data_IF_148262485465
#
_entry.id   IF_148262485465
#
_cell.length_a   1.000
_cell.length_b   1.000
_cell.length_c   1.000
_cell.angle_alpha   90.00
_cell.angle_beta   90.00
_cell.angle_gamma   90.00
#
_symmetry.space_group_name_H-M   'P 1'
#
loop_
_entity.id
_entity.type
_entity.pdbx_description
1 polymer ?
#
# COMPACT_ATOMS: atom_id res chain seq x y z
N UNK A 1 4.44 -5.73 -19.17
CA UNK A 1 4.57 -5.20 -17.76
C UNK A 1 5.52 -4.20 -18.19
N UNK A 2 4.97 -2.50 -17.73
CA UNK A 2 5.77 -1.69 -17.41
C UNK A 2 6.54 -1.42 -16.08
N UNK A 3 7.42 -0.79 -16.11
CA UNK A 3 7.49 -0.17 -14.99
C UNK A 3 8.06 1.32 -14.66
N UNK A 4 7.12 2.46 -13.87
CA UNK A 4 7.21 3.62 -14.06
C UNK A 4 8.02 4.07 -12.44
N UNK A 5 8.59 5.53 -12.69
CA UNK A 5 8.67 5.78 -11.20
C UNK A 5 7.62 7.14 -11.07
N UNK A 6 7.08 6.81 -10.20
CA UNK A 6 5.62 7.73 -9.79
C UNK A 6 5.80 8.08 -8.20
N UNK A 7 5.11 8.79 -8.34
CA UNK A 7 5.20 9.75 -6.93
C UNK A 7 3.56 8.96 -6.18
N UNK A 8 3.88 8.60 -5.11
CA UNK A 8 3.17 8.22 -4.02
C UNK A 8 2.76 9.32 -2.99
N UNK A 9 0.86 9.51 -3.27
CA UNK A 9 0.45 10.72 -3.15
C UNK A 9 -0.58 11.43 -4.42
N UNK A 10 -1.75 10.82 -4.61
CA UNK A 10 -2.52 11.96 -5.82
C UNK A 10 -3.81 12.07 -5.11
N UNK A 11 -4.21 13.49 -5.68
CA UNK A 11 -5.60 13.70 -5.93
C UNK A 11 -5.78 14.34 -7.38
N UNK A 12 -6.86 14.62 -7.05
CA UNK A 12 -7.63 15.31 -8.59
C UNK A 12 -7.35 16.54 -8.44
N UNK A 13 -7.26 17.16 -9.59
CA UNK A 13 -6.94 18.70 -9.78
C UNK A 13 -7.09 19.72 -9.00
N UNK A 14 -8.58 19.44 -9.08
CA UNK A 14 -9.25 20.41 -7.90
C UNK A 14 -9.55 20.23 -6.16
N UNK A 15 -9.02 19.57 -5.98
CA UNK A 15 -8.87 18.87 -4.73
C UNK A 15 -7.52 19.57 -3.95
N UNK A 16 -7.09 21.00 -4.41
CA UNK A 16 -5.33 21.37 -3.78
C UNK A 16 -5.42 21.96 -2.32
N UNK A 17 -6.53 21.93 -1.29
CA UNK A 17 -6.86 22.51 -0.59
C UNK A 17 -5.94 21.94 0.69
N UNK A 18 -5.65 20.51 0.18
CA UNK A 18 -5.17 19.51 1.27
C UNK A 18 -3.81 18.97 0.63
N UNK A 19 -2.94 17.70 1.55
CA UNK A 19 -1.96 17.17 0.76
C UNK A 19 -2.93 16.50 0.38
N UNK A 20 -1.55 15.77 -0.60
CA UNK A 20 -2.00 14.56 -1.76
C UNK A 20 -2.63 13.56 -0.58
N UNK A 21 -3.76 12.62 -0.80
CA UNK A 21 -3.22 11.30 0.02
C UNK A 21 -2.98 10.58 -0.72
N UNK A 22 -2.21 9.06 0.53
CA UNK A 22 -1.68 8.07 -0.27
C UNK A 22 -1.90 6.66 0.17
N UNK A 23 -3.26 6.94 0.51
CA UNK A 23 -4.05 5.47 0.80
C UNK A 23 -5.07 5.89 0.35
N UNK A 24 -6.40 4.84 -0.55
CA UNK A 24 -7.45 4.92 -0.46
C UNK A 24 -8.23 3.30 0.18
N UNK A 25 -9.26 3.59 0.85
CA UNK A 25 -10.15 3.03 1.44
C UNK A 25 -10.92 2.14 0.97
N UNK A 26 -10.48 0.43 0.21
CA UNK A 26 -11.06 -0.40 -0.49
C UNK A 26 -12.57 -0.08 -0.29
N UNK A 27 -13.19 -0.28 0.63
CA UNK A 27 -15.15 -0.57 1.11
C UNK A 27 -15.58 1.49 0.09
N UNK A 28 -14.63 1.65 -0.44
CA UNK A 28 -15.19 3.29 -1.07
C UNK A 28 -14.40 3.73 -2.30
N UNK A 29 -13.54 3.27 -3.05
CA UNK A 29 -12.84 3.49 -3.74
C UNK A 29 -13.00 3.31 -5.09
N UNK A 30 -13.61 2.33 -5.43
CA UNK A 30 -14.53 2.88 -7.11
C UNK A 30 -15.29 3.12 -7.01
N UNK A 31 -16.25 4.07 -5.91
CA UNK A 31 -17.26 4.60 -6.44
C UNK A 31 -17.27 6.51 -5.72
N UNK A 32 -15.87 6.90 -5.05
CA UNK A 32 -15.61 7.61 -4.58
C UNK A 32 -15.48 8.51 -5.52
N UNK A 33 -15.97 9.73 -5.02
CA UNK A 33 -15.81 11.17 -6.16
C UNK A 33 -14.30 11.52 -6.18
N UNK A 34 -13.85 11.50 -5.51
CA UNK A 34 -11.86 11.48 -5.29
C UNK A 34 -11.29 10.46 -6.24
N UNK A 35 -11.59 9.19 -6.22
CA UNK A 35 -11.07 7.86 -7.07
C UNK A 35 -11.49 7.75 -7.68
N UNK A 36 -13.37 7.65 -8.41
CA UNK A 36 -13.33 7.03 -9.29
C UNK A 36 -13.20 6.93 -10.64
N UNK A 37 -12.47 8.30 -10.85
CA UNK A 37 -11.72 9.11 -12.33
C UNK A 37 -10.23 8.54 -12.32
N UNK A 38 -9.50 7.52 -11.57
CA UNK A 38 -8.27 6.97 -11.49
C UNK A 38 -8.94 5.41 -10.94
N UNK A 39 -10.03 5.39 -10.58
CA UNK A 39 -10.16 3.55 -10.41
C UNK A 39 -9.47 2.65 -11.28
N UNK A 40 -10.26 3.10 -13.04
CA UNK A 40 -9.72 2.00 -14.04
C UNK A 40 -8.18 2.03 -14.32
N UNK A 41 -7.30 3.03 -14.17
CA UNK A 41 -6.00 3.20 -13.78
C UNK A 41 -5.32 2.40 -12.86
N UNK A 42 -5.21 0.91 -13.16
CA UNK A 42 -4.78 -0.11 -11.99
C UNK A 42 -3.17 -0.62 -11.98
N UNK A 43 -2.41 -0.22 -10.93
CA UNK A 43 -1.09 -0.81 -10.98
C UNK A 43 -0.79 -1.57 -9.53
N UNK A 44 0.32 -2.14 -9.88
CA UNK A 44 0.81 -2.94 -8.35
C UNK A 44 2.08 -2.18 -8.13
N UNK A 45 1.94 -1.79 -6.48
CA UNK A 45 3.48 -1.17 -5.80
C UNK A 45 3.97 -2.20 -5.48
N UNK A 46 4.83 -2.73 -6.02
CA UNK A 46 6.17 -3.91 -4.62
C UNK A 46 6.78 -2.96 -4.03
N UNK A 47 6.58 -3.96 -2.89
CA UNK A 47 7.67 -3.38 -1.51
C UNK A 47 8.15 -5.02 -0.75
N UNK A 48 8.97 -4.59 -0.59
CA UNK A 48 9.69 -5.76 1.11
C UNK A 48 8.66 -6.06 1.67
N UNK A 49 8.33 -5.02 2.64
CA UNK A 49 7.27 -5.00 3.45
C UNK A 49 6.29 -3.63 3.89
N UNK A 50 5.85 -3.33 4.55
CA UNK A 50 5.46 -2.37 5.07
C UNK A 50 5.98 -1.66 7.13
N UNK A 51 5.44 -0.93 7.18
CA UNK A 51 6.17 -0.11 8.94
C UNK A 51 4.79 0.07 8.92
N UNK A 52 4.19 -0.52 10.36
CA UNK A 52 3.33 0.08 11.56
C UNK A 52 3.59 0.40 13.34
N UNK A 53 3.27 1.57 13.50
CA UNK A 53 3.49 1.91 15.08
C UNK A 53 2.46 1.50 15.84
N UNK A 54 2.68 0.76 16.85
CA UNK A 54 1.98 -0.18 18.20
C UNK A 54 2.17 1.34 19.25
N UNK A 55 1.17 1.37 19.73
CA UNK A 55 1.31 1.96 20.67
C UNK A 55 1.34 0.35 22.21
N UNK A 56 2.07 0.08 22.39
CA UNK A 56 2.61 -0.52 23.76
C UNK A 56 2.65 0.35 24.93
N UNK A 57 2.18 1.16 25.43
CA UNK A 57 1.93 1.64 26.53
C UNK A 57 3.34 2.39 27.08
N UNK A 58 4.50 2.62 25.69
CA UNK A 58 5.70 2.87 26.67
C UNK A 58 5.26 4.53 26.17
N UNK A 59 6.37 5.36 26.41
CA UNK A 59 6.42 6.51 26.27
C UNK A 59 6.38 6.96 24.34
N UNK A 60 6.57 6.02 23.41
CA UNK A 60 6.50 6.14 22.20
C UNK A 60 6.20 4.78 21.34
N UNK A 61 5.17 4.85 20.31
CA UNK A 61 5.25 3.66 19.69
C UNK A 61 6.62 3.03 19.34
N UNK A 62 6.10 1.78 19.23
CA UNK A 62 6.87 0.83 18.70
C UNK A 62 6.71 0.18 17.18
N UNK A 63 7.81 0.96 16.62
CA UNK A 63 7.65 0.47 15.02
C UNK A 63 7.43 -0.97 14.91
N UNK A 64 6.81 -2.23 13.79
CA UNK A 64 7.19 -3.26 13.58
C UNK A 64 7.31 -3.40 12.13
N UNK A 65 8.06 -3.81 11.63
CA UNK A 65 8.10 -4.68 10.22
C UNK A 65 7.48 -5.54 10.13
N UNK A 66 6.72 -5.50 9.02
CA UNK A 66 5.72 -6.71 8.08
C UNK A 66 5.93 -6.67 6.90
N UNK A 67 6.33 -8.13 6.90
CA UNK A 67 6.35 -8.57 5.40
C UNK A 67 5.92 -10.32 4.97
N UNK A 68 6.11 -10.45 3.95
CA UNK A 68 5.44 -12.22 3.79
C UNK A 68 6.32 -12.92 3.85
N UNK A 69 6.14 -14.29 5.12
CA UNK A 69 6.67 -14.82 5.62
C UNK A 69 7.86 -16.17 4.64
N UNK A 70 6.99 -16.04 3.27
CA UNK A 70 8.04 -16.58 2.33
C UNK A 70 9.32 -15.46 1.94
N UNK A 71 9.24 -14.36 2.79
CA UNK A 71 10.48 -13.38 2.10
C UNK A 71 10.22 -12.97 0.74
N UNK A 72 9.09 -13.02 -0.24
CA UNK A 72 8.32 -12.76 -1.82
C UNK A 72 8.34 -11.51 -1.49
N UNK A 73 8.12 -10.67 -2.19
CA UNK A 73 7.50 -9.40 -2.38
C UNK A 73 6.17 -9.33 -1.83
N UNK A 74 5.78 -8.07 -1.22
CA UNK A 74 4.42 -7.87 -1.20
C UNK A 74 3.73 -6.79 -2.38
N UNK A 75 2.93 -7.40 -2.91
CA UNK A 75 2.45 -6.87 -3.79
C UNK A 75 1.35 -6.01 -4.05
N UNK A 76 1.28 -4.64 -3.34
CA UNK A 76 0.58 -3.48 -3.23
C UNK A 76 -0.64 -3.52 -4.02
N UNK A 77 -1.86 -3.15 -4.27
CA UNK A 77 -2.60 -2.88 -5.17
C UNK A 77 -3.08 -1.73 -5.07
N UNK A 78 -2.96 -0.56 -6.16
CA UNK A 78 -2.70 0.39 -6.21
C UNK A 78 -3.59 1.23 -7.60
N UNK A 79 -4.08 2.81 -7.34
CA UNK A 79 -4.38 3.13 -8.43
C UNK A 79 -4.19 4.26 -8.57
N UNK A 80 -4.25 5.35 -9.99
CA UNK A 80 -3.43 6.31 -9.79
C UNK A 80 -3.97 7.07 -11.41
N UNK A 81 -3.27 8.03 -11.16
CA UNK A 81 -2.95 9.27 -12.97
C UNK A 81 -1.45 9.06 -13.15
N UNK A 82 -1.25 7.85 -14.47
CA UNK A 82 0.36 7.45 -14.68
C UNK A 82 0.71 8.46 -15.67
N UNK A 83 2.01 8.50 -16.29
CA UNK A 83 2.20 8.92 -17.39
C UNK A 83 2.23 8.56 -18.28
N UNK A 84 1.86 8.90 -19.41
CA UNK A 84 2.39 7.95 -20.79
C UNK A 84 3.89 7.45 -21.05
N UNK A 85 3.68 6.68 -21.71
CA UNK A 85 4.93 5.77 -21.99
C UNK A 85 5.98 7.07 -22.46
N UNK A 86 7.53 7.39 -21.90
CA UNK A 86 8.50 8.36 -22.87
C UNK A 86 8.14 9.82 -21.88
N UNK A 87 7.15 10.27 -21.50
CA UNK A 87 6.42 11.25 -21.48
C UNK A 87 7.07 11.79 -19.29
N UNK A 88 7.33 13.03 -19.86
CA UNK A 88 7.62 13.89 -18.40
C UNK A 88 6.55 13.62 -17.41
N UNK A 89 6.84 13.47 -16.00
CA UNK A 89 6.74 13.26 -14.56
C UNK A 89 5.59 14.68 -14.47
N UNK A 90 4.30 15.02 -14.70
CA UNK A 90 4.04 15.68 -14.24
C UNK A 90 3.82 15.93 -12.89
N UNK A 91 3.15 17.27 -12.17
CA UNK A 91 2.10 17.64 -10.39
C UNK A 91 1.13 16.56 -10.55
N UNK A 92 0.62 16.31 -11.59
CA UNK A 92 -1.13 15.83 -11.53
C UNK A 92 -0.59 14.17 -11.58
N UNK A 93 0.30 13.49 -11.82
CA UNK A 93 0.54 12.16 -12.02
C UNK A 93 0.78 11.82 -10.50
N UNK A 94 0.66 10.72 -10.18
CA UNK A 94 0.25 9.89 -8.67
C UNK A 94 -0.31 8.88 -8.21
N UNK A 95 -0.01 7.79 -7.71
CA UNK A 95 -0.37 7.09 -7.18
C UNK A 95 -1.33 7.21 -5.71
N UNK A 96 -2.40 6.17 -5.22
CA UNK A 96 -2.44 5.39 -3.38
C UNK A 96 -2.68 3.99 -3.64
N UNK A 97 -2.12 3.80 -2.29
CA UNK A 97 -2.37 2.32 -1.91
C UNK A 97 -3.81 2.11 -2.00
N UNK A 98 -4.09 0.96 -1.72
CA UNK A 98 -5.68 0.89 -1.51
C UNK A 98 -5.41 0.04 -0.15
N UNK A 99 -5.99 0.26 1.16
CA UNK A 99 -6.13 -0.19 2.30
C UNK A 99 -7.36 -0.77 2.55
N UNK A 100 -7.89 -2.05 3.63
CA UNK A 100 -8.68 -2.35 3.76
C UNK A 100 -8.45 -2.69 5.53
N UNK A 101 -9.38 -2.90 6.11
CA UNK A 101 -9.76 -3.11 7.78
C UNK A 101 -8.39 -4.52 7.63
N UNK A 102 -8.01 -4.32 9.32
CA UNK A 102 -7.07 -5.48 9.30
C UNK A 102 -7.99 -6.18 10.16
N UNK A 103 -7.80 -7.75 9.47
CA UNK A 103 -8.40 -8.89 10.18
C UNK A 103 -7.36 -9.95 10.80
N UNK A 104 -7.44 -10.23 11.56
CA UNK A 104 -7.31 -11.46 12.83
C UNK A 104 -6.02 -11.23 13.20
N UNK A 105 -5.35 -11.31 14.44
CA UNK A 105 -3.67 -11.00 15.08
C UNK A 105 -2.84 -9.61 14.49
N UNK A 106 -3.17 -9.25 13.03
CA UNK A 106 -2.81 -8.43 12.79
C UNK A 106 -3.70 -6.48 13.71
N UNK A 107 -4.64 -7.19 14.01
CA UNK A 107 -5.70 -6.20 14.43
C UNK A 107 -5.03 -5.13 16.32
N UNK A 108 -3.73 -6.47 16.20
CA UNK A 108 -3.00 -5.89 17.76
C UNK A 108 -2.65 -4.79 17.42
N UNK A 109 -1.96 -4.57 15.90
CA UNK A 109 -0.71 -3.77 15.49
C UNK A 109 -1.29 -2.35 14.66
N UNK A 110 -2.50 -2.92 13.62
CA UNK A 110 -3.06 -1.34 13.18
C UNK A 110 -4.44 -1.68 12.64
N UNK A 111 -5.06 -0.77 12.68
CA UNK A 111 -6.91 -1.01 12.23
C UNK A 111 -6.65 -1.42 10.63
N UNK A 112 -5.80 -0.79 9.60
CA UNK A 112 -5.71 -0.72 8.52
C UNK A 112 -4.45 -1.94 8.16
N UNK A 113 -4.83 -2.02 6.86
CA UNK A 113 -3.48 -2.64 6.52
C UNK A 113 -3.65 -2.39 4.62
N UNK A 114 -2.48 -2.72 4.12
CA UNK A 114 -2.46 -2.64 2.04
C UNK A 114 -3.47 -3.56 1.91
N UNK A 115 -3.74 -3.68 0.96
CA UNK A 115 -4.37 -5.08 -0.36
C UNK A 115 -3.11 -5.24 -0.42
N UNK A 116 -2.77 -6.63 -0.09
CA UNK A 116 -2.64 -7.57 -1.15
C UNK A 116 -2.51 -8.36 -2.18
N UNK A 117 -2.12 -8.23 -3.43
CA UNK A 117 -3.06 -9.33 -3.97
C UNK A 117 -1.85 -10.43 -4.37
N UNK A 118 -2.23 -11.66 -4.37
CA UNK A 118 -1.10 -12.90 -4.69
C UNK A 118 -0.38 -12.75 -5.86
N UNK A 119 0.17 -12.96 -7.03
CA UNK A 119 1.03 -12.75 -7.99
C UNK A 119 -0.47 -13.28 -9.47
N UNK A 120 -1.43 -14.16 -8.94
CA UNK A 120 -2.10 -14.51 -9.84
C UNK A 120 -3.27 -13.27 -9.84
N UNK A 121 -3.49 -12.78 -8.93
CA UNK A 121 -4.60 -11.70 -8.88
C UNK A 121 -3.83 -10.31 -8.94
N UNK A 122 -2.18 -9.95 -8.72
CA UNK A 122 -1.76 -9.01 -9.03
C UNK A 122 -1.57 -8.49 -10.52
N UNK A 123 -1.77 -10.27 -11.45
CA UNK A 123 -1.87 -10.05 -12.85
C UNK A 123 -2.94 -9.31 -13.51
N UNK A 124 -4.33 -9.99 -12.70
CA UNK A 124 -5.64 -10.08 -13.17
C UNK A 124 -5.97 -8.25 -13.05
N UNK A 125 -5.45 -8.09 -11.78
CA UNK A 125 -5.55 -6.39 -11.45
C UNK A 125 -5.07 -5.22 -12.36
N UNK A 126 -3.89 -5.82 -13.35
CA UNK A 126 -3.27 -4.49 -13.90
C UNK A 126 -3.57 -5.06 -15.12
N UNK A 127 -4.34 -6.33 -15.61
CA UNK A 127 -5.31 -6.51 -17.13
C UNK A 127 -5.98 -5.55 -17.39
N UNK A 128 -6.18 -4.75 -18.41
CA UNK A 128 -7.02 -3.49 -18.65
C UNK A 128 -8.34 -4.40 -19.31
N UNK A 129 -8.36 -5.47 -19.32
CA UNK A 129 -9.58 -6.44 -20.03
C UNK A 129 -10.56 -6.75 -18.52
N UNK A 130 -9.86 -6.69 -17.53
CA UNK A 130 -10.67 -6.62 -16.05
C UNK A 130 -11.83 -5.57 -15.90
N UNK A 131 -12.41 -6.09 -15.86
CA UNK A 131 -13.79 -4.95 -15.18
C UNK A 131 -13.92 -4.65 -14.40
N UNK A 132 -14.35 -3.18 -13.95
CA UNK A 132 -14.19 -2.56 -13.03
C UNK A 132 -14.78 -3.37 -11.79
N UNK A 133 -16.10 -3.91 -11.88
CA UNK A 133 -16.59 -4.80 -10.93
C UNK A 133 -15.59 -5.95 -10.32
N UNK A 134 -14.83 -6.55 -11.29
CA UNK A 134 -14.06 -7.61 -11.19
C UNK A 134 -12.98 -7.48 -10.12
N UNK A 135 -12.82 -5.69 -10.53
CA UNK A 135 -11.15 -5.45 -9.83
C UNK A 135 -11.91 -4.87 -8.26
N UNK A 136 -13.71 -4.33 -7.90
CA UNK A 136 -13.66 -4.23 -6.79
C UNK A 136 -13.65 -5.49 -6.20
N UNK A 137 -14.13 -6.71 -6.37
CA UNK A 137 -14.55 -8.06 -6.04
C UNK A 137 -13.19 -8.32 -5.26
N UNK A 138 -11.87 -7.99 -5.83
CA UNK A 138 -10.46 -8.71 -5.57
C UNK A 138 -10.34 -7.96 -4.26
N UNK A 139 -10.28 -6.56 -4.44
CA UNK A 139 -9.61 -5.48 -3.06
C UNK A 139 -10.77 -6.18 -1.98
N UNK A 140 -11.71 -6.27 -2.10
CA UNK A 140 -13.14 -5.81 -0.87
C UNK A 140 -13.01 -7.62 -0.27
N UNK A 141 -12.32 -8.95 -1.10
CA UNK A 141 -13.00 -10.14 -0.85
C UNK A 141 -11.25 -11.20 -0.74
N UNK A 142 -10.92 -10.60 -1.71
CA UNK A 142 -9.53 -11.58 -2.05
C UNK A 142 -8.12 -11.04 -1.83
N UNK A 143 -7.11 -9.87 -1.08
CA UNK A 143 -6.43 -9.60 -0.56
C UNK A 143 -6.11 -11.02 0.54
N UNK A 144 -4.59 -11.17 0.21
CA UNK A 144 -3.70 -12.22 1.30
C UNK A 144 -4.07 -12.07 2.70
N UNK A 145 -4.66 -13.27 3.00
CA UNK A 145 -4.92 -13.58 4.35
C UNK A 145 -3.91 -12.80 5.12
N UNK A 146 -4.03 -12.66 6.94
CA UNK A 146 -2.91 -12.04 7.25
C UNK A 146 -1.84 -13.00 8.01
N UNK A 147 -2.29 -14.30 7.67
CA UNK A 147 -1.28 -15.57 8.10
C UNK A 147 -0.06 -16.02 6.94
N UNK A 148 -0.32 -15.30 5.68
CA UNK A 148 0.72 -15.15 4.95
C UNK A 148 2.03 -14.50 5.48
N UNK A 149 1.68 -13.43 6.42
CA UNK A 149 2.16 -12.15 6.97
C UNK A 149 3.14 -12.69 8.28
N UNK A 150 4.07 -12.60 8.30
CA UNK A 150 4.94 -12.24 9.90
C UNK A 150 5.64 -11.05 9.91
N UNK A 151 5.60 -10.94 11.47
CA UNK A 151 5.96 -9.23 11.98
C UNK A 151 7.00 -9.12 12.54
N UNK A 152 7.39 -8.56 12.71
CA UNK A 152 8.63 -8.21 14.15
C UNK A 152 8.98 -6.63 14.48
N UNK A 153 9.40 -6.54 15.76
CA UNK A 153 9.61 -5.32 16.55
C UNK A 153 11.14 -4.69 15.66
N UNK A 154 11.16 -3.09 15.13
CA UNK A 154 11.86 -2.53 14.50
C UNK A 154 12.80 -1.61 15.44
N UNK A 155 13.74 -1.28 15.31
CA UNK A 155 14.50 -0.12 15.37
C UNK A 155 13.72 1.14 15.49
N UNK A 156 13.74 1.86 16.54
CA UNK A 156 12.64 3.45 16.33
C UNK A 156 13.37 4.37 15.32
N UNK A 157 14.44 4.36 15.27
CA UNK A 157 14.92 4.94 14.10
C UNK A 157 14.74 5.11 12.79
N UNK A 158 13.49 4.51 12.59
CA UNK A 158 12.91 4.20 11.04
C UNK A 158 11.57 5.34 10.78
N UNK A 159 11.16 6.17 12.32
CA UNK A 159 10.72 6.98 12.32
C UNK A 159 11.25 8.52 12.08
N UNK A 160 12.37 8.48 11.60
CA UNK A 160 12.95 9.78 10.95
C UNK A 160 13.61 9.83 8.73
N UNK A 161 12.80 9.41 8.55
CA UNK A 161 12.88 9.44 7.00
C UNK A 161 14.26 9.86 6.44
N UNK A 162 14.82 10.66 7.30
CA UNK A 162 16.20 10.81 6.56
C UNK A 162 17.35 9.81 6.93
N UNK A 163 16.90 8.50 7.59
CA UNK A 163 16.97 7.12 7.69
C UNK A 163 16.89 6.29 6.47
N UNK A 164 17.82 5.18 6.14
CA UNK A 164 17.73 4.73 4.61
C UNK A 164 18.42 3.63 4.85
N UNK A 165 18.87 2.93 5.75
CA UNK A 165 19.94 1.83 5.87
C UNK A 165 19.20 0.61 5.74
N UNK A 166 19.70 -0.60 5.47
CA UNK A 166 19.48 -1.95 5.75
C UNK A 166 19.07 -2.15 6.83
N UNK A 167 19.35 -1.94 8.28
CA UNK A 167 19.26 -1.94 9.44
C UNK A 167 17.87 -1.87 10.22
N UNK A 168 17.07 -0.75 9.46
CA UNK A 168 16.24 -0.34 9.50
C UNK A 168 14.98 -1.11 9.34
N UNK A 169 14.74 -2.14 8.77
CA UNK A 169 14.08 -3.58 8.83
C UNK A 169 14.79 -4.69 9.44
N UNK A 170 15.90 -4.54 10.26
CA UNK A 170 16.52 -6.04 10.99
C UNK A 170 15.57 -5.76 12.48
N UNK A 171 15.61 -7.20 12.09
CA UNK A 171 14.46 -7.31 14.00
C UNK A 171 15.42 -6.73 15.16
N UNK A 172 14.47 -6.29 16.06
CA UNK A 172 15.51 -5.53 17.42
C UNK A 172 15.51 -7.06 18.54
N UNK A 173 17.10 -6.87 18.25
CA UNK A 173 17.41 -7.94 19.27
C UNK A 173 17.09 -7.78 20.68
N UNK A 174 16.40 -8.80 20.86
CA UNK A 174 15.83 -8.93 22.64
C UNK A 174 16.82 -8.35 23.72
N UNK A 175 16.38 -7.47 24.05
CA UNK A 175 17.17 -7.11 25.20
C UNK A 175 16.62 -7.59 26.73
#
# INVERSE_FOLDING_TARGET
>A
MIAQLVRWGWRPFWAQDRAAPINARAEKVAHSRFYSAVWKHRAITPVDGWFEWVDEGGPRKQPYFIQRADGAAVLCATIGQFPELDSQQEERHGFVIITADAEGGMIDIHDRRPVVLSPELAREWVDGATPPERAEQMVLQEGEAPEVFTWYRVDRAVGNVRNQGAHLIEPQSAS
#
